data_IF_304484622366
#
_entry.id   IF_304484622366
#
_cell.length_a   1.000
_cell.length_b   1.000
_cell.length_c   1.000
_cell.angle_alpha   90.00
_cell.angle_beta   90.00
_cell.angle_gamma   90.00
#
_symmetry.space_group_name_H-M   'P 1'
#
loop_
_entity.id
_entity.type
_entity.pdbx_description
1 polymer ?
#
# COMPACT_ATOMS: atom_id res chain seq x y z
N UNK A 1 -14.10 -13.73 -2.37
CA UNK A 1 -12.98 -12.80 -2.64
C UNK A 1 -12.88 -12.02 -1.36
N UNK A 2 -11.95 -11.46 -0.98
CA UNK A 2 -11.60 -10.58 0.28
C UNK A 2 -11.57 -9.22 -0.47
N UNK A 3 -12.12 -7.95 0.86
CA UNK A 3 -11.90 -6.74 0.20
C UNK A 3 -10.52 -6.33 1.66
N UNK A 4 -9.91 -5.81 0.96
CA UNK A 4 -8.79 -4.86 1.73
C UNK A 4 -8.43 -3.37 1.37
N UNK A 5 -8.15 -2.51 2.60
CA UNK A 5 -7.74 -1.36 2.45
C UNK A 5 -6.60 -0.84 2.31
N UNK A 6 -6.08 -0.66 1.15
CA UNK A 6 -4.79 -0.17 1.13
C UNK A 6 -4.21 1.46 1.64
N UNK A 7 -3.52 1.30 2.78
CA UNK A 7 -3.51 3.51 3.02
C UNK A 7 -1.84 3.45 2.57
N UNK A 8 -2.22 4.54 1.50
CA UNK A 8 -0.53 5.10 0.87
C UNK A 8 -0.50 6.03 2.19
N UNK A 9 0.91 6.34 2.32
CA UNK A 9 1.26 7.62 3.37
C UNK A 9 2.45 8.04 2.07
N UNK A 10 2.24 9.29 2.62
CA UNK A 10 3.29 10.27 1.62
C UNK A 10 4.38 10.87 3.04
N UNK A 11 5.26 11.18 2.34
CA UNK A 11 5.97 12.01 3.40
C UNK A 11 5.95 13.79 3.36
N UNK A 12 5.39 14.34 2.87
CA UNK A 12 4.72 15.39 2.62
C UNK A 12 3.78 15.73 3.93
N UNK A 13 3.28 16.78 4.16
CA UNK A 13 1.83 17.47 5.14
C UNK A 13 0.51 16.41 4.20
N UNK A 14 0.75 15.98 2.96
CA UNK A 14 -0.58 15.55 2.17
C UNK A 14 -1.15 14.51 2.71
N UNK A 15 -2.61 14.37 3.05
CA UNK A 15 -3.19 13.68 3.98
C UNK A 15 -2.76 12.07 2.78
N UNK A 16 -2.86 11.05 3.80
CA UNK A 16 -2.44 10.15 2.81
C UNK A 16 -3.92 9.11 1.96
N UNK A 17 -3.27 8.44 0.84
CA UNK A 17 -4.50 8.17 -0.19
C UNK A 17 -5.11 6.91 0.42
N UNK A 18 -6.32 6.56 0.38
CA UNK A 18 -6.86 5.12 0.99
C UNK A 18 -7.87 4.60 -0.25
N UNK A 19 -7.01 3.20 -0.35
CA UNK A 19 -7.76 2.43 -1.60
C UNK A 19 -8.83 1.71 -1.33
N UNK A 20 -9.98 1.05 -1.49
CA UNK A 20 -10.26 -0.19 -1.44
C UNK A 20 -10.25 -1.00 -2.07
N UNK A 21 -9.91 -2.43 -2.04
CA UNK A 21 -9.60 -3.10 -3.41
C UNK A 21 -10.62 -4.41 -2.86
N UNK A 22 -10.77 -4.89 -3.64
CA UNK A 22 -11.49 -6.42 -3.81
C UNK A 22 -10.52 -7.51 -4.36
N UNK A 23 -10.27 -8.32 -3.68
CA UNK A 23 -9.09 -9.28 -4.68
C UNK A 23 -9.36 -10.61 -4.25
N UNK A 24 -8.27 -11.89 -4.70
CA UNK A 24 -8.37 -13.23 -3.99
C UNK A 24 -7.89 -13.38 -2.91
N UNK A 25 -6.98 -13.03 -2.78
CA UNK A 25 -6.25 -13.08 -1.27
C UNK A 25 -5.18 -11.65 -0.96
N UNK A 26 -4.40 -12.09 0.13
CA UNK A 26 -3.42 -10.66 0.73
C UNK A 26 -2.48 -10.87 -0.50
N UNK A 27 -1.93 -11.71 -1.16
CA UNK A 27 -0.99 -11.86 -2.31
C UNK A 27 -1.22 -10.87 -3.01
N UNK A 28 -2.17 -11.24 -4.15
CA UNK A 28 -3.03 -9.89 -4.68
C UNK A 28 -2.63 -8.57 -4.21
N UNK A 29 -3.49 -8.51 -2.78
CA UNK A 29 -3.18 -7.37 -2.65
C UNK A 29 -1.84 -6.36 -2.90
N UNK A 30 -1.00 -7.38 -2.04
CA UNK A 30 0.69 -6.59 -2.15
C UNK A 30 1.32 -6.39 -3.15
N UNK A 31 0.41 -7.37 -4.48
CA UNK A 31 1.39 -6.84 -5.72
C UNK A 31 0.08 -5.18 -6.18
N UNK A 32 -0.94 -5.48 -5.75
CA UNK A 32 -1.15 -3.82 -5.94
C UNK A 32 -0.91 -2.66 -5.02
N UNK A 33 -0.72 -3.04 -3.63
CA UNK A 33 0.14 -1.78 -2.69
C UNK A 33 1.43 -1.52 -3.84
N UNK A 34 2.38 -2.28 -4.04
CA UNK A 34 3.79 -2.04 -4.63
C UNK A 34 3.09 -1.11 -6.08
N UNK A 35 2.49 -1.40 -6.60
CA UNK A 35 1.93 -0.81 -7.77
C UNK A 35 2.12 0.32 -7.41
N UNK A 36 0.84 0.42 -6.72
CA UNK A 36 0.63 2.13 -6.17
C UNK A 36 1.75 3.00 -5.80
N UNK A 37 2.47 2.37 -5.15
CA UNK A 37 3.77 2.55 -4.55
C UNK A 37 4.79 3.21 -5.77
N UNK A 38 4.86 2.33 -6.95
CA UNK A 38 5.55 2.84 -7.89
C UNK A 38 5.39 4.00 -9.08
N UNK A 39 3.89 4.14 -8.23
CA UNK A 39 2.91 4.98 -9.95
C UNK A 39 2.86 6.39 -9.19
N UNK A 40 2.78 6.20 -7.65
CA UNK A 40 2.61 7.64 -6.69
C UNK A 40 3.84 7.41 -6.08
N UNK A 41 4.74 8.77 -6.76
CA UNK A 41 6.24 9.06 -6.57
C UNK A 41 5.92 9.90 -5.51
N UNK A 42 5.36 10.52 -4.72
CA UNK A 42 4.80 10.69 -2.94
C UNK A 42 4.81 10.23 -2.52
N UNK A 43 4.17 8.75 -2.50
CA UNK A 43 3.64 7.66 -1.76
C UNK A 43 5.40 7.64 -1.16
N UNK A 44 5.65 6.85 0.00
CA UNK A 44 6.61 6.18 0.84
C UNK A 44 6.56 4.69 1.05
N UNK A 45 5.02 4.61 1.92
CA UNK A 45 4.97 3.46 2.37
C UNK A 45 3.21 3.24 1.86
N UNK A 46 3.22 1.68 1.94
CA UNK A 46 1.62 1.33 1.97
C UNK A 46 1.53 -0.04 2.79
N UNK A 47 0.66 0.80 3.37
CA UNK A 47 -0.15 -0.24 4.88
C UNK A 47 -1.36 -1.20 3.90
N UNK A 48 -1.45 -2.34 4.50
CA UNK A 48 -2.59 -3.48 3.89
C UNK A 48 -3.46 -3.99 5.26
N UNK A 49 -4.84 -3.13 5.41
CA UNK A 49 -5.60 -3.29 5.67
C UNK A 49 -6.93 -4.42 5.96
N UNK A 50 -7.16 -5.31 6.86
CA UNK A 50 -8.34 -6.36 6.21
C UNK A 50 -9.41 -6.14 7.82
N UNK A 51 -10.50 -5.67 7.70
CA UNK A 51 -10.92 -5.27 9.10
C UNK A 51 -10.35 -3.91 9.39
N UNK A 52 -10.26 -3.57 10.79
CA UNK A 52 -9.47 -3.07 11.36
C UNK A 52 -7.64 -3.85 11.80
N UNK A 53 -7.64 -4.54 11.17
CA UNK A 53 -5.91 -5.20 11.31
C UNK A 53 -5.00 -5.08 10.16
N UNK A 54 -4.24 -4.58 10.52
CA UNK A 54 -3.10 -4.48 9.46
C UNK A 54 -2.23 -5.12 9.48
N UNK A 55 -2.44 -6.35 8.19
CA UNK A 55 -1.75 -7.07 7.52
C UNK A 55 -0.47 -6.82 7.33
N UNK A 56 -0.03 -5.87 6.42
CA UNK A 56 1.15 -5.66 6.15
C UNK A 56 1.56 -4.20 6.01
N UNK A 57 3.30 -3.72 6.24
CA UNK A 57 3.74 -2.74 6.05
C UNK A 57 4.59 -2.71 5.07
N UNK A 58 4.55 -1.74 3.92
CA UNK A 58 5.44 -1.77 2.13
C UNK A 58 5.98 -1.02 2.40
N UNK A 59 6.91 -0.72 2.36
CA UNK A 59 7.88 0.21 2.41
C UNK A 59 8.65 0.50 0.77
N UNK A 60 8.72 1.76 0.09
CA UNK A 60 9.55 1.80 -1.19
C UNK A 60 10.74 1.74 -1.01
N UNK A 61 11.14 0.36 -1.92
CA UNK A 61 12.54 -0.11 -1.96
C UNK A 61 13.60 1.38 -2.38
N UNK A 62 14.61 1.35 -1.58
CA UNK A 62 15.72 2.38 -1.74
C UNK A 62 16.41 2.17 -3.34
N UNK A 63 16.52 2.53 -4.42
CA UNK A 63 17.38 2.05 -5.35
C UNK A 63 18.88 1.74 -5.19
N UNK A 64 19.13 3.02 -4.03
CA UNK A 64 20.52 3.23 -3.43
C UNK A 64 20.82 1.87 -3.27
N UNK A 65 20.53 1.34 -2.22
CA UNK A 65 20.80 0.14 -1.45
C UNK A 65 21.41 -1.54 -2.72
N UNK A 66 20.44 -1.21 -3.52
CA UNK A 66 20.75 -1.96 -4.83
C UNK A 66 22.30 -2.60 -4.99
#
# INVERSE_FOLDING_TARGET
>A
MRTYRILLEADSASPAAEVSIVVRDVERAHELARGFLERDKAATAADIFEGGRRLAHITRADPSKA
#
